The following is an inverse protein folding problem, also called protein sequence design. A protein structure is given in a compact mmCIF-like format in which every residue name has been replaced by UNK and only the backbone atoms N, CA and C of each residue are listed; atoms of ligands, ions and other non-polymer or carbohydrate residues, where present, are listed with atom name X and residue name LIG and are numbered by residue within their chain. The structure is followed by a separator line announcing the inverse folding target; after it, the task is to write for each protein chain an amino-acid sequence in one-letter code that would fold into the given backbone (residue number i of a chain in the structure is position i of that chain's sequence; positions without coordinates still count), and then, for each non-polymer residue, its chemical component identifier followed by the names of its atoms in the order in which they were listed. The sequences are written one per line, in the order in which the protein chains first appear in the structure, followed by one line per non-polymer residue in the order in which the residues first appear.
data_IF_062290789737
#
_entry.id   IF_062290789737
#
_cell.length_a   1.000
_cell.length_b   1.000
_cell.length_c   1.000
_cell.angle_alpha   90.00
_cell.angle_beta   90.00
_cell.angle_gamma   90.00
#
_symmetry.space_group_name_H-M   'P 1'
#
loop_
_entity.id
_entity.type
_entity.pdbx_description
1 polymer ?
#
# COMPACT_ATOMS: atom_id res chain seq x y z
N UNK A 1 -6.17 30.36 -2.66
CA UNK A 1 -4.76 30.21 -2.29
C UNK A 1 -4.14 30.82 -1.65
N UNK A 2 -4.82 32.21 -0.88
CA UNK A 2 -3.83 32.78 0.41
C UNK A 2 -3.21 32.32 1.47
N UNK A 3 -4.47 30.99 1.80
CA UNK A 3 -4.14 30.09 3.07
C UNK A 3 -2.90 29.11 2.54
N UNK A 4 -3.01 28.47 0.96
CA UNK A 4 -2.28 27.06 1.23
C UNK A 4 -0.87 28.42 0.36
N UNK A 5 -0.11 29.09 0.40
CA UNK A 5 0.67 29.86 0.29
C UNK A 5 1.18 30.13 1.78
N UNK A 6 0.71 30.13 2.28
CA UNK A 6 1.07 30.76 3.56
C UNK A 6 1.07 29.59 4.93
N UNK A 7 0.42 28.50 4.65
CA UNK A 7 -0.03 27.16 5.69
C UNK A 7 0.21 26.09 5.26
N UNK A 8 1.20 25.88 3.47
CA UNK A 8 1.41 24.90 2.70
C UNK A 8 2.40 23.78 3.39
N UNK A 9 2.35 22.50 4.15
CA UNK A 9 3.25 21.71 4.03
C UNK A 9 4.37 21.53 3.74
N UNK A 10 5.41 21.65 4.32
CA UNK A 10 6.94 21.65 3.26
C UNK A 10 7.19 19.77 3.72
N UNK A 11 6.96 19.48 2.18
CA UNK A 11 6.98 18.04 2.05
C UNK A 11 8.48 17.61 0.63
N UNK A 12 8.91 16.51 1.02
CA UNK A 12 10.21 15.79 -0.20
C UNK A 12 9.46 16.59 -1.37
N UNK A 13 8.33 15.91 -1.68
CA UNK A 13 7.61 15.90 -3.33
C UNK A 13 6.98 16.88 -3.37
N UNK A 14 6.77 18.22 -2.90
CA UNK A 14 6.65 19.51 -3.60
C UNK A 14 7.15 20.33 -3.92
N UNK A 15 6.81 21.57 -4.35
CA UNK A 15 7.84 22.33 -5.41
C UNK A 15 8.97 21.82 -5.95
N UNK A 16 8.86 20.37 -6.34
CA UNK A 16 9.61 19.71 -7.52
C UNK A 16 8.81 19.73 -8.94
N UNK A 17 9.47 19.98 -10.04
CA UNK A 17 8.83 20.05 -11.41
C UNK A 17 9.30 18.94 -12.41
N UNK A 18 8.64 17.29 -11.19
CA UNK A 18 9.35 16.01 -11.80
C UNK A 18 8.06 15.14 -11.73
N UNK A 19 7.60 15.07 -12.64
CA UNK A 19 7.04 13.55 -12.97
C UNK A 19 6.59 12.65 -12.34
N UNK A 20 7.79 11.93 -12.31
CA UNK A 20 8.15 10.68 -11.83
C UNK A 20 7.85 11.02 -9.93
N UNK A 21 8.72 12.09 -9.56
CA UNK A 21 8.79 12.38 -8.32
C UNK A 21 7.43 12.31 -7.91
N UNK A 22 6.53 13.10 -8.65
CA UNK A 22 5.21 13.09 -8.33
C UNK A 22 3.93 12.31 -8.37
N UNK A 23 4.18 11.26 -8.93
CA UNK A 23 3.36 10.30 -9.12
C UNK A 23 3.88 9.16 -8.60
N UNK A 24 5.21 9.11 -8.09
CA UNK A 24 5.85 7.91 -6.55
C UNK A 24 5.15 8.38 -5.44
N UNK A 25 5.26 9.49 -4.83
CA UNK A 25 4.55 10.31 -3.68
C UNK A 25 3.44 9.76 -4.03
N UNK A 26 2.27 9.99 -4.74
CA UNK A 26 0.85 9.92 -5.19
C UNK A 26 0.36 8.48 -4.72
N UNK A 27 1.44 7.38 -5.26
CA UNK A 27 1.00 6.39 -5.70
C UNK A 27 1.52 5.63 -3.72
N UNK A 28 2.41 6.32 -3.26
CA UNK A 28 2.75 6.33 -1.66
C UNK A 28 1.41 6.22 -0.59
N UNK A 29 1.49 7.27 -0.78
CA UNK A 29 0.45 8.16 -0.39
C UNK A 29 -1.06 7.82 -0.15
N UNK A 30 -1.35 7.05 -1.16
CA UNK A 30 -2.42 5.52 -0.89
C UNK A 30 -2.95 5.14 0.07
N UNK A 31 -3.94 5.24 1.02
CA UNK A 31 -3.98 4.98 2.55
C UNK A 31 -2.89 4.60 2.97
N UNK A 32 -1.81 5.43 3.09
CA UNK A 32 -0.58 5.53 4.07
C UNK A 32 -0.70 7.08 4.45
N UNK A 33 -0.20 7.02 5.87
CA UNK A 33 0.01 8.61 6.16
C UNK A 33 1.65 9.29 5.91
N UNK A 34 1.08 10.79 5.74
CA UNK A 34 2.26 11.43 5.52
C UNK A 34 3.50 11.27 5.71
N UNK A 35 4.14 11.36 7.34
CA UNK A 35 4.83 10.77 8.08
C UNK A 35 5.37 9.56 7.91
N UNK A 36 4.77 8.44 7.58
CA UNK A 36 4.84 7.27 7.36
C UNK A 36 5.80 6.75 5.94
N UNK A 37 5.41 7.80 5.14
CA UNK A 37 5.38 7.66 3.30
C UNK A 37 6.94 8.79 3.49
N UNK A 38 7.27 9.81 4.14
CA UNK A 38 8.25 10.74 3.93
C UNK A 38 9.80 9.79 3.93
N UNK A 39 9.74 8.84 5.08
CA UNK A 39 11.26 8.09 5.35
C UNK A 39 11.53 6.78 3.57
N UNK A 40 10.36 6.43 3.44
CA UNK A 40 10.50 5.72 2.37
C UNK A 40 10.43 6.32 0.75
N UNK A 41 9.96 7.46 0.52
CA UNK A 41 9.90 7.99 -0.42
C UNK A 41 11.36 8.50 -0.27
N UNK A 42 12.19 9.29 0.32
CA UNK A 42 13.89 9.48 0.78
C UNK A 42 14.98 8.48 0.03
N UNK A 43 14.50 7.49 0.88
CA UNK A 43 15.17 5.96 0.69
C UNK A 43 14.95 5.47 -0.81
N UNK A 44 13.63 5.99 -1.56
CA UNK A 44 13.40 5.24 -2.77
C UNK A 44 13.76 5.92 -3.97
N UNK A 45 14.10 7.51 -3.69
CA UNK A 45 14.32 8.61 -4.40
C UNK A 45 16.11 8.08 -4.70
N UNK A 46 16.71 8.29 -3.13
CA UNK A 46 18.25 8.22 -3.25
C UNK A 46 18.89 7.06 -4.13
N UNK A 47 17.62 5.60 -4.16
CA UNK A 47 18.68 4.25 -5.03
C UNK A 47 18.01 4.72 -6.43
N UNK A 48 16.22 5.04 -6.04
CA UNK A 48 16.21 5.40 -7.73
C UNK A 48 15.86 6.37 -8.23
N UNK A 49 16.73 7.03 -8.64
CA UNK A 49 16.11 8.09 -8.52
C UNK A 49 15.12 8.87 -9.96
N UNK A 50 15.43 8.00 -11.13
CA UNK A 50 14.59 8.29 -12.12
C UNK A 50 13.64 7.04 -12.36
N UNK A 51 12.81 7.42 -13.19
CA UNK A 51 12.10 6.16 -13.77
C UNK A 51 12.79 5.26 -14.28
N UNK A 52 13.69 5.35 -15.12
CA UNK A 52 14.39 4.17 -16.02
C UNK A 52 15.11 3.87 -14.72
N UNK A 53 15.55 3.86 -14.14
CA UNK A 53 16.42 3.44 -13.03
C UNK A 53 15.52 2.51 -12.47
N UNK A 54 14.40 2.69 -12.07
CA UNK A 54 13.11 1.73 -11.48
C UNK A 54 12.82 0.76 -12.45
N UNK A 55 12.43 1.04 -14.02
CA UNK A 55 12.15 0.31 -14.78
C UNK A 55 13.23 -1.12 -14.82
N UNK A 56 14.13 -0.81 -14.89
CA UNK A 56 15.53 -1.54 -14.93
C UNK A 56 15.72 -2.20 -13.34
N UNK A 57 15.18 -2.22 -13.06
CA UNK A 57 15.65 -2.46 -11.51
C UNK A 57 15.19 -3.91 -10.81
N UNK A 58 15.95 -5.06 -10.61
CA UNK A 58 15.02 -6.09 -10.14
C UNK A 58 13.85 -5.74 -8.95
N UNK A 59 12.49 -6.60 -9.36
CA UNK A 59 11.46 -6.48 -8.33
C UNK A 59 11.13 -6.62 -6.72
N UNK A 60 12.10 -7.68 -6.57
CA UNK A 60 13.15 -7.79 -5.28
C UNK A 60 13.45 -6.47 -4.71
N UNK A 61 14.03 -6.39 -5.23
CA UNK A 61 14.93 -5.00 -4.59
C UNK A 61 14.00 -3.57 -4.24
N UNK A 62 12.91 -3.46 -5.29
CA UNK A 62 11.86 -2.26 -5.22
C UNK A 62 10.50 -2.63 -3.52
N UNK A 63 10.72 -4.09 -3.79
CA UNK A 63 9.59 -5.04 -2.71
C UNK A 63 10.16 -4.79 -1.67
N UNK A 64 11.56 -4.50 -1.25
CA UNK A 64 12.70 -4.69 0.11
C UNK A 64 12.32 -3.05 0.43
N UNK A 65 12.74 -2.29 -0.20
CA UNK A 65 12.18 -1.01 -0.44
C UNK A 65 10.68 -0.17 0.45
N UNK A 66 10.10 -1.41 0.16
CA UNK A 66 8.70 -0.94 0.08
C UNK A 66 8.07 -1.54 1.23
N UNK A 67 8.52 -2.42 1.77
CA UNK A 67 8.71 -3.53 2.97
C UNK A 67 7.69 -2.70 4.20
N UNK A 68 7.16 -3.23 4.45
CA UNK A 68 6.55 -2.24 5.81
C UNK A 68 5.48 -1.23 5.44
N UNK A 69 5.60 -0.96 3.59
CA UNK A 69 4.65 0.49 3.60
C UNK A 69 3.09 -0.20 3.41
N UNK A 70 3.21 -1.25 3.51
CA UNK A 70 2.26 -2.26 2.89
C UNK A 70 1.02 -1.79 1.37
N UNK A 71 0.24 -2.71 1.04
CA UNK A 71 -0.36 -2.14 -0.05
C UNK A 71 0.53 -2.41 -1.35
N UNK A 72 1.13 -3.91 -1.63
CA UNK A 72 2.12 -4.02 -1.89
C UNK A 72 1.91 -4.31 -3.79
N UNK A 73 0.98 -4.37 -4.25
CA UNK A 73 0.18 -4.31 -5.05
C UNK A 73 0.25 -2.67 -5.98
N UNK A 74 0.73 -1.57 -5.24
CA UNK A 74 0.96 -0.13 -5.84
C UNK A 74 2.15 -0.53 -6.19
N UNK A 75 3.26 -1.00 -5.27
CA UNK A 75 4.52 -1.10 -5.85
C UNK A 75 4.82 -1.94 -7.48
N UNK A 76 4.09 -3.26 -7.15
CA UNK A 76 3.92 -3.96 -8.23
C UNK A 76 3.72 -3.13 -9.65
N UNK A 77 2.41 -2.41 -9.32
CA UNK A 77 1.67 -1.87 -10.79
C UNK A 77 2.51 -0.77 -10.95
N UNK A 78 3.14 -0.12 -9.85
CA UNK A 78 4.17 1.40 -10.31
C UNK A 78 5.83 0.73 -11.37
N UNK A 79 5.94 -0.31 -10.82
CA UNK A 79 7.17 -0.83 -11.32
C UNK A 79 7.00 -1.38 -13.04
N UNK A 80 6.17 -1.97 -12.85
CA UNK A 80 5.18 -2.59 -14.35
C UNK A 80 4.41 -0.72 -15.25
N UNK A 81 4.23 -0.36 -14.54
CA UNK A 81 4.34 1.22 -15.71
C UNK A 81 5.01 1.92 -15.35
N UNK A 82 6.58 2.09 -14.69
CA UNK A 82 7.25 2.43 -15.53
C UNK A 82 8.27 1.56 -16.54
N UNK A 83 8.20 0.64 -16.44
CA UNK A 83 8.58 -0.51 -17.46
C UNK A 83 7.81 -0.30 -18.74
N UNK A 84 6.36 0.16 -18.50
CA UNK A 84 5.81 0.09 -19.95
C UNK A 84 6.35 1.77 -20.68
N UNK A 85 6.27 2.84 -19.79
CA UNK A 85 6.97 3.69 -20.46
C UNK A 85 7.94 3.55 -20.51
N UNK A 86 9.10 3.25 -20.04
CA UNK A 86 10.72 2.90 -20.47
C UNK A 86 10.79 1.93 -21.93
N UNK A 87 9.22 1.33 -22.48
CA UNK A 87 9.08 0.71 -23.68
C UNK A 87 8.94 1.50 -24.92
N UNK A 88 7.69 1.73 -24.12
CA UNK A 88 6.19 2.21 -25.05
C UNK A 88 6.52 4.07 -25.40
N UNK A 89 6.91 4.89 -24.66
CA UNK A 89 7.11 6.13 -24.32
C UNK A 89 8.93 6.68 -24.27
N UNK A 90 9.71 6.08 -24.78
CA UNK A 90 11.39 6.52 -24.41
C UNK A 90 11.67 6.95 -23.29
N UNK A 91 11.37 6.50 -21.70
CA UNK A 91 10.81 6.97 -20.40
C UNK A 91 10.19 8.21 -20.23
N UNK A 92 9.56 8.62 -21.02
CA UNK A 92 8.72 10.03 -20.71
C UNK A 92 7.63 9.60 -20.06
N UNK A 93 7.17 10.38 -18.94
CA UNK A 93 5.95 10.05 -18.62
C UNK A 93 4.74 11.06 -19.69
N UNK A 94 3.93 10.14 -20.16
CA UNK A 94 2.58 10.98 -20.75
C UNK A 94 1.96 12.21 -20.16
N UNK A 95 1.82 13.25 -20.83
CA UNK A 95 1.12 14.19 -20.31
C UNK A 95 -0.59 14.23 -21.12
N UNK A 96 -0.89 13.14 -21.29
CA UNK A 96 -2.07 13.50 -21.85
C UNK A 96 -2.65 12.71 -20.61
N UNK A 97 -4.26 12.44 -20.03
CA UNK A 97 -4.79 11.72 -19.44
C UNK A 97 -5.51 10.44 -19.72
N UNK A 98 -5.71 10.26 -20.89
CA UNK A 98 -6.29 9.39 -21.21
C UNK A 98 -4.85 8.30 -21.22
N UNK A 99 -4.11 8.71 -22.37
CA UNK A 99 -2.90 7.82 -22.24
C UNK A 99 -1.94 6.75 -20.69
N UNK A 100 -2.03 8.16 -19.81
CA UNK A 100 -1.60 8.15 -18.60
C UNK A 100 -2.80 7.21 -17.77
N UNK A 101 -3.85 7.26 -17.95
CA UNK A 101 -4.94 6.52 -16.78
C UNK A 101 -4.89 5.21 -17.54
N UNK A 102 -4.44 4.49 -18.26
CA UNK A 102 -4.63 3.51 -18.93
C UNK A 102 -3.42 2.64 -18.62
N UNK A 103 -1.88 3.22 -17.76
CA UNK A 103 -1.41 2.45 -17.24
C UNK A 103 -1.64 1.70 -15.59
N UNK A 104 -0.78 0.73 -16.03
CA UNK A 104 -0.92 -0.45 -14.80
C UNK A 104 -1.01 0.74 -13.13
N UNK A 105 -1.97 0.89 -12.59
CA UNK A 105 -2.28 1.25 -11.14
C UNK A 105 -2.57 2.44 -11.27
N UNK A 106 -2.72 2.75 -12.23
CA UNK A 106 -3.01 4.45 -12.71
C UNK A 106 -5.06 4.53 -12.38
N UNK A 107 -5.26 4.95 -11.39
CA UNK A 107 -6.64 5.15 -11.71
C UNK A 107 -7.03 6.65 -11.71
N UNK A 108 -8.26 7.43 -11.89
CA UNK A 108 -8.77 8.70 -11.83
C UNK A 108 -7.82 9.75 -10.78
N UNK A 109 -7.75 9.37 -9.60
CA UNK A 109 -7.20 9.88 -8.60
C UNK A 109 -5.70 10.37 -9.24
N UNK A 110 -4.81 9.29 -9.27
CA UNK A 110 -3.45 9.46 -9.52
C UNK A 110 -3.40 10.38 -11.50
N UNK A 111 -4.06 9.94 -11.76
CA UNK A 111 -4.13 10.85 -12.95
C UNK A 111 -4.50 12.40 -13.10
N UNK A 112 -5.33 12.39 -12.29
CA UNK A 112 -5.99 13.99 -12.19
C UNK A 112 -4.80 14.63 -11.11
N UNK A 113 -4.22 14.20 -10.23
CA UNK A 113 -3.03 14.60 -9.30
C UNK A 113 -1.80 14.78 -10.15
N UNK A 114 -1.05 14.01 -11.18
CA UNK A 114 0.03 14.21 -11.25
C UNK A 114 -0.21 15.13 -12.37
N UNK A 115 -1.31 15.33 -13.59
CA UNK A 115 -1.62 15.73 -14.39
C UNK A 115 -2.07 17.40 -14.09
N UNK A 116 -2.11 17.70 -12.63
CA UNK A 116 -2.26 18.81 -11.72
C UNK A 116 -1.12 19.82 -11.51
N UNK A 117 -0.21 18.51 -10.95
CA UNK A 117 1.03 19.02 -9.86
C UNK A 117 1.94 19.30 -11.17
N UNK A 118 1.75 17.80 -11.91
CA UNK A 118 3.73 18.69 -12.69
C UNK A 118 3.39 19.04 -13.85
N UNK A 119 2.02 18.41 -14.56
CA UNK A 119 1.99 19.02 -15.76
C UNK A 119 0.92 20.27 -15.97
N UNK A 120 0.80 21.29 -14.59
CA UNK A 120 -0.39 21.87 -14.67
C UNK A 120 -1.70 21.70 -15.45
N UNK A 121 -2.16 20.98 -15.46
CA UNK A 121 -3.31 20.57 -16.69
C UNK A 121 -4.73 20.78 -15.40
N UNK A 122 -6.14 21.08 -15.82
CA UNK A 122 -7.04 21.65 -14.85
C UNK A 122 -8.24 19.66 -14.20
N UNK A 123 -6.84 19.04 -14.30
CA UNK A 123 -7.63 17.97 -13.53
C UNK A 123 -8.04 18.30 -11.85
N UNK A 124 -9.12 17.20 -11.14
CA UNK A 124 -9.25 17.02 -10.33
C UNK A 124 -8.70 16.05 -9.65
N UNK A 125 -7.69 16.23 -8.12
CA UNK A 125 -7.38 14.88 -7.78
C UNK A 125 -8.21 14.47 -6.85
N UNK A 126 -9.25 13.81 -6.83
CA UNK A 126 -10.39 13.71 -5.80
C UNK A 126 -9.51 12.13 -5.13
N UNK A 127 -8.97 12.41 -3.65
CA UNK A 127 -9.03 11.65 -2.57
C UNK A 127 -9.90 11.65 -1.46
N UNK A 128 -10.07 10.87 -0.44
CA UNK A 128 -10.62 10.65 0.30
C UNK A 128 -10.60 11.93 1.48
N UNK A 129 -10.21 13.02 1.53
CA UNK A 129 -9.99 14.07 1.85
C UNK A 129 -10.49 14.93 1.24
N UNK A 130 -10.58 15.35 -0.03
CA UNK A 130 -11.08 16.05 -0.81
C UNK A 130 -12.46 15.97 -1.08
N UNK A 131 -13.04 14.29 -0.98
CA UNK A 131 -13.97 13.56 -1.45
C UNK A 131 -15.17 14.46 0.08
N UNK A 132 -14.60 14.07 1.23
CA UNK A 132 -14.93 14.37 2.38
C UNK A 132 -15.48 16.06 2.36
N UNK A 133 -13.97 16.94 2.17
CA UNK A 133 -14.42 18.23 2.63
C UNK A 133 -15.46 19.07 1.21
N UNK A 134 -15.82 18.22 0.03
CA UNK A 134 -16.80 18.49 -1.15
C UNK A 134 -18.09 17.97 -0.61
N UNK A 135 -18.13 16.73 0.20
CA UNK A 135 -19.06 16.00 0.91
C UNK A 135 -20.06 17.40 2.18
N UNK A 136 -18.92 18.06 2.88
CA UNK A 136 -19.40 18.82 3.77
C UNK A 136 -19.90 20.52 3.26
N UNK A 137 -19.02 21.01 2.23
CA UNK A 137 -18.48 21.88 1.59
C UNK A 137 -20.39 22.11 0.65
N UNK A 138 -20.84 21.02 -0.12
CA UNK A 138 -22.12 20.95 -0.74
C UNK A 138 -23.06 20.21 0.33
N UNK A 139 -22.92 20.19 1.25
CA UNK A 139 -23.88 19.27 2.10
C UNK A 139 -24.59 18.61 1.90
N UNK A 140 -23.87 17.31 1.21
CA UNK A 140 -24.14 15.84 0.33
C UNK A 140 -24.28 15.16 1.38
N UNK A 141 -25.39 14.49 1.50
CA UNK A 141 -25.03 12.98 2.84
C UNK A 141 -24.55 11.88 2.18
N UNK A 142 -24.44 11.30 1.08
CA UNK A 142 -24.15 10.26 0.76
C UNK A 142 -23.51 10.06 -0.40
N UNK A 143 -22.57 9.01 -0.25
CA UNK A 143 -21.84 8.75 -1.78
C UNK A 143 -22.79 7.87 -2.61
N UNK A 144 -23.21 8.63 -3.53
CA UNK A 144 -24.02 8.23 -4.73
C UNK A 144 -22.91 8.99 -6.01
N UNK A 145 -23.23 8.31 -7.63
CA UNK A 145 -22.21 8.18 -8.33
C UNK A 145 -23.26 9.61 -8.78
N UNK A 146 -24.35 10.48 -8.64
CA UNK A 146 -25.04 11.79 -8.58
C UNK A 146 -23.90 12.63 -7.99
N UNK A 147 -23.92 12.69 -6.72
CA UNK A 147 -23.24 13.39 -5.74
C UNK A 147 -21.98 13.59 -5.93
N UNK A 148 -21.20 12.55 -6.73
CA UNK A 148 -19.50 12.32 -7.26
C UNK A 148 -19.59 13.30 -8.18
N UNK A 149 -20.39 12.78 -8.91
CA UNK A 149 -20.80 14.08 -10.30
C UNK A 149 -20.47 15.53 -10.20
N UNK A 150 -21.51 15.88 -8.98
CA UNK A 150 -21.79 17.15 -8.74
C UNK A 150 -20.33 17.78 -7.93
N UNK A 151 -19.60 16.90 -7.26
CA UNK A 151 -18.46 17.29 -6.39
C UNK A 151 -17.40 17.54 -7.67
N UNK A 152 -17.58 16.58 -9.00
CA UNK A 152 -16.43 16.97 -9.66
C UNK A 152 -17.14 17.82 -10.83
N UNK A 153 -17.79 18.28 -10.87
CA UNK A 153 -18.43 19.36 -11.66
C UNK A 153 -17.86 20.44 -10.91
N UNK A 154 -18.02 20.72 -9.41
CA UNK A 154 -17.79 21.90 -8.78
C UNK A 154 -16.07 21.69 -8.73
N UNK A 155 -15.18 21.09 -8.54
CA UNK A 155 -14.13 20.94 -8.59
C UNK A 155 -13.24 21.76 -9.61
N UNK A 156 -14.04 21.46 -10.68
CA UNK A 156 -13.36 21.67 -11.47
C UNK A 156 -14.05 23.45 -12.34
N UNK A 157 -14.67 23.98 -11.32
CA UNK A 157 -14.59 25.12 -11.42
C UNK A 157 -13.60 25.74 -10.95
N UNK A 158 -13.01 25.82 -10.23
CA UNK A 158 -11.92 26.05 -9.35
C UNK A 158 -10.75 26.07 -9.85
N UNK A 159 -10.29 24.96 -10.19
CA UNK A 159 -8.84 24.18 -10.46
C UNK A 159 -8.10 24.95 -11.98
N UNK A 160 -8.98 26.17 -12.43
CA UNK A 160 -8.44 27.01 -13.51
C UNK A 160 -6.78 27.04 -13.72
N UNK A 161 -6.47 28.28 -12.37
CA UNK A 161 -5.23 29.02 -12.39
C UNK A 161 -4.15 28.42 -12.28
N UNK A 162 -4.27 27.26 -10.63
CA UNK A 162 -2.77 26.76 -10.09
C UNK A 162 -3.63 25.48 -9.95
N UNK A 163 -3.91 24.58 -11.06
CA UNK A 163 -4.73 23.07 -10.36
C UNK A 163 -3.80 22.07 -9.58
N UNK A 164 -2.52 22.12 -9.09
CA UNK A 164 -1.85 21.44 -8.67
C UNK A 164 -1.74 22.18 -7.18
N UNK A 165 -1.98 22.96 -6.86
CA UNK A 165 -1.75 23.68 -5.63
C UNK A 165 -3.19 23.61 -5.22
N UNK A 166 -4.05 23.68 -5.89
CA UNK A 166 -5.67 23.52 -5.59
C UNK A 166 -6.01 22.24 -4.88
N UNK A 167 -5.45 21.15 -5.60
CA UNK A 167 -5.30 20.00 -4.77
C UNK A 167 -5.00 19.98 -3.89
N UNK A 168 -3.35 19.75 -3.92
CA UNK A 168 -3.02 19.96 -2.43
C UNK A 168 -3.68 21.11 -1.28
N UNK A 169 -3.99 22.03 -1.64
CA UNK A 169 -4.74 23.04 -0.59
C UNK A 169 -6.00 22.07 0.12
N UNK A 170 -6.66 21.45 -0.47
CA UNK A 170 -8.05 20.78 -0.33
C UNK A 170 -7.12 19.83 0.62
N UNK A 171 -6.25 18.74 0.09
CA UNK A 171 -5.30 17.82 0.81
C UNK A 171 -5.15 18.14 2.25
N UNK A 172 -4.38 19.15 2.20
CA UNK A 172 -4.15 19.82 3.56
C UNK A 172 -5.02 20.61 4.56
N UNK A 173 -6.02 20.90 3.99
CA UNK A 173 -7.45 20.96 4.38
C UNK A 173 -7.76 20.26 5.27
N UNK A 174 -8.36 18.95 4.25
CA UNK A 174 -8.81 17.16 4.83
C UNK A 174 -8.00 17.05 6.22
N UNK A 175 -6.45 17.31 5.48
CA UNK A 175 -5.72 16.42 7.23
C UNK A 175 -5.25 17.21 7.86
N UNK A 176 -5.23 18.46 7.97
CA UNK A 176 -5.18 19.51 9.28
C UNK A 176 -6.53 20.05 10.01
N UNK A 177 -7.31 20.54 9.06
CA UNK A 177 -8.14 21.50 9.33
C UNK A 177 -10.14 20.46 9.53
N UNK A 178 -10.33 19.79 8.07
CA UNK A 178 -11.30 19.42 8.12
C UNK A 178 -11.55 17.39 8.27
N UNK A 179 -10.99 17.25 9.36
CA UNK A 179 -10.51 16.12 9.65
C UNK A 179 -11.93 15.22 9.83
N UNK A 180 -11.92 13.75 9.89
CA UNK A 180 -12.60 12.96 9.88
C UNK A 180 -13.91 12.89 10.92
N UNK A 181 -13.28 13.20 12.66
CA UNK A 181 -13.84 13.17 13.59
C UNK A 181 -13.83 14.62 14.43
N UNK A 182 -12.94 15.77 13.44
CA UNK A 182 -12.98 16.55 14.77
C UNK A 182 -12.67 18.03 13.16
N UNK A 183 -13.05 18.97 13.24
CA UNK A 183 -13.07 20.16 12.68
C UNK A 183 -12.92 21.49 12.97
N UNK A 184 -12.11 22.38 12.33
CA UNK A 184 -11.90 23.32 12.76
C UNK A 184 -12.22 24.43 11.77
N UNK A 185 -13.53 24.89 11.74
CA UNK A 185 -14.24 25.27 10.75
C UNK A 185 -14.10 27.18 10.75
N UNK A 186 -13.32 27.29 12.33
CA UNK A 186 -13.02 29.10 12.31
C UNK A 186 -11.66 29.36 11.34
N UNK A 187 -10.69 28.32 11.40
CA UNK A 187 -9.72 28.05 10.50
C UNK A 187 -9.67 27.82 9.22
N UNK A 188 -10.88 27.32 8.75
CA UNK A 188 -10.78 26.92 7.11
C UNK A 188 -11.06 27.53 6.23
N UNK A 189 -10.13 28.09 5.55
CA UNK A 189 -10.18 29.09 4.02
C UNK A 189 -12.18 28.86 3.29
N UNK A 190 -12.67 27.82 3.75
CA UNK A 190 -13.90 27.64 2.50
C UNK A 190 -14.80 27.73 3.70
N UNK A 191 -14.58 28.38 4.32
CA UNK A 191 -15.65 28.07 5.99
C UNK A 191 -16.85 29.42 5.87
N UNK A 192 -16.84 30.42 4.89
CA UNK A 192 -17.62 30.99 4.46
C UNK A 192 -18.91 30.80 3.75
N UNK A 193 -18.43 30.20 2.66
CA UNK A 193 -19.25 28.72 1.58
C UNK A 193 -19.37 27.40 2.15
N UNK A 194 -18.93 27.36 3.05
CA UNK A 194 -19.36 25.80 3.53
C UNK A 194 -20.77 25.35 4.07
N UNK A 195 -21.55 24.81 3.09
CA UNK A 195 -22.89 24.80 3.58
C UNK A 195 -22.85 23.92 4.77
N UNK A 196 -22.26 22.99 5.66
CA UNK A 196 -22.81 21.85 6.83
C UNK A 196 -22.07 22.62 8.12
N UNK A 197 -21.12 23.93 7.56
CA UNK A 197 -20.40 24.67 8.48
C UNK A 197 -21.82 25.56 8.83
N UNK A 198 -22.18 26.51 8.21
CA UNK A 198 -22.80 27.38 8.13
C UNK A 198 -24.46 26.93 8.63
N UNK A 199 -24.35 25.99 8.59
CA UNK A 199 -25.49 24.91 9.21
C UNK A 199 -25.51 24.60 10.76
N UNK A 200 -24.47 24.62 11.24
CA UNK A 200 -23.41 23.89 12.41
C UNK A 200 -23.34 22.50 12.63
N UNK A 201 -23.48 21.61 11.39
CA UNK A 201 -23.68 20.03 11.31
C UNK A 201 -22.14 19.62 10.26
N UNK A 202 -21.20 19.85 10.22
CA UNK A 202 -19.89 19.18 9.66
C UNK A 202 -19.87 17.74 9.54
N UNK A 203 -19.48 17.77 10.95
CA UNK A 203 -19.85 16.46 11.24
C UNK A 203 -20.64 14.87 11.39
N UNK A 204 -21.48 15.50 10.68
CA UNK A 204 -22.42 14.63 10.35
C UNK A 204 -22.49 14.36 8.82
N UNK A 205 -21.43 14.52 8.21
CA UNK A 205 -21.45 14.95 6.75
C UNK A 205 -19.60 14.14 6.50
N UNK A 206 -19.43 13.10 5.41
CA UNK A 206 -21.03 12.32 4.53
C UNK A 206 -21.39 11.44 6.05
N UNK A 207 -22.37 10.76 5.69
CA UNK A 207 -23.23 9.73 6.31
C UNK A 207 -22.08 8.68 6.74
N UNK A 208 -21.86 8.11 7.93
CA UNK A 208 -20.51 7.43 8.13
C UNK A 208 -21.71 6.14 7.90
N UNK A 209 -20.83 5.01 6.52
CA UNK A 209 -20.78 3.68 6.62
C UNK A 209 -20.67 2.70 7.69
N UNK A 210 -21.27 1.77 8.48
CA UNK A 210 -20.77 1.06 9.32
C UNK A 210 -20.11 0.13 8.74
N UNK A 211 -18.72 -0.04 9.26
CA UNK A 211 -18.02 -0.98 8.67
C UNK A 211 -18.43 -2.47 9.38
N UNK A 212 -17.61 -3.08 8.38
CA UNK A 212 -18.11 -4.76 8.94
C UNK A 212 -16.64 -5.56 9.89
N UNK A 213 -17.47 -6.38 10.45
CA UNK A 213 -15.77 -6.80 11.07
C UNK A 213 -15.07 -7.26 10.19
N UNK A 214 -13.73 -7.68 10.38
CA UNK A 214 -12.79 -8.19 9.58
C UNK A 214 -12.94 -9.49 9.97
N UNK A 215 -13.27 -10.55 8.28
CA UNK A 215 -12.65 -12.10 9.00
C UNK A 215 -11.78 -12.13 9.58
N UNK A 216 -11.93 -13.77 10.26
CA UNK A 216 -10.21 -13.98 10.94
C UNK A 216 -10.31 -15.47 9.85
N UNK A 217 -8.84 -15.58 9.63
CA UNK A 217 -8.60 -16.30 8.54
C UNK A 217 -7.90 -16.59 9.31
N UNK A 218 -7.81 -18.33 9.21
CA UNK A 218 -6.88 -19.30 10.42
C UNK A 218 -5.69 -19.41 9.51
N UNK A 219 -4.27 -19.89 9.87
CA UNK A 219 -2.86 -20.06 9.28
C UNK A 219 -2.06 -21.08 9.84
N UNK A 220 -1.96 -21.89 9.36
CA UNK A 220 -0.65 -22.88 10.07
C UNK A 220 0.91 -22.27 9.06
N UNK A 221 1.71 -22.56 9.47
CA UNK A 221 2.86 -21.90 9.52
C UNK A 221 3.95 -23.51 9.94
N UNK A 222 4.72 -23.48 8.84
CA UNK A 222 5.82 -24.68 8.91
C UNK A 222 7.16 -23.97 9.30
N UNK A 223 7.95 -23.92 10.38
CA UNK A 223 9.29 -23.96 10.66
C UNK A 223 10.35 -25.25 10.44
N UNK A 224 10.85 -24.69 9.25
CA UNK A 224 11.82 -25.78 9.21
C UNK A 224 12.91 -25.13 9.21
N UNK A 225 14.06 -25.72 9.52
CA UNK A 225 15.36 -25.59 10.15
C UNK A 225 16.23 -26.66 9.44
N UNK A 226 17.26 -26.14 8.61
CA UNK A 226 18.38 -27.29 8.38
C UNK A 226 19.38 -26.39 8.83
N UNK A 227 20.55 -26.73 9.06
CA UNK A 227 22.05 -26.97 9.68
C UNK A 227 21.92 -24.66 9.68
N UNK A 228 21.22 -24.42 10.91
CA UNK A 228 21.63 -23.10 11.17
C UNK A 228 20.71 -22.02 9.75
N UNK A 229 19.64 -22.65 9.17
CA UNK A 229 19.24 -22.13 8.25
C UNK A 229 17.68 -22.20 8.49
N UNK A 230 17.03 -21.38 7.81
CA UNK A 230 15.56 -21.65 8.16
C UNK A 230 14.96 -21.62 6.38
N UNK A 231 13.98 -22.21 5.89
CA UNK A 231 13.65 -22.30 4.73
C UNK A 231 12.46 -21.24 4.74
N UNK A 232 12.77 -20.34 3.39
CA UNK A 232 11.70 -19.45 2.81
C UNK A 232 11.30 -19.57 1.44
N UNK A 233 9.99 -19.33 1.42
CA UNK A 233 9.33 -19.36 0.16
C UNK A 233 8.90 -18.57 -0.29
N UNK A 234 9.18 -17.99 -1.89
CA UNK A 234 8.43 -16.64 -2.70
C UNK A 234 6.97 -17.02 -2.58
N UNK A 235 5.90 -15.84 -2.42
CA UNK A 235 4.79 -16.70 -2.78
C UNK A 235 4.35 -15.88 -4.34
N UNK A 236 3.20 -16.67 -4.77
CA UNK A 236 3.22 -16.71 -6.65
C UNK A 236 2.43 -14.86 -6.60
N UNK A 237 3.21 -14.15 -7.89
CA UNK A 237 3.20 -12.86 -8.19
C UNK A 237 1.44 -12.57 -7.75
N UNK A 238 0.41 -13.62 -7.28
CA UNK A 238 -0.86 -12.82 -7.54
C UNK A 238 -1.48 -12.70 -6.11
N UNK A 239 -2.35 -11.81 -6.24
CA UNK A 239 -3.12 -11.28 -4.98
C UNK A 239 -2.37 -10.10 -4.19
N UNK A 240 -2.72 -9.66 -2.85
CA UNK A 240 -1.81 -8.79 -2.35
C UNK A 240 -1.04 -8.83 -1.46
N UNK A 241 -0.26 -9.77 -1.28
CA UNK A 241 1.30 -10.44 -0.58
C UNK A 241 1.79 -10.63 -1.81
N UNK A 242 1.31 -10.48 -3.16
CA UNK A 242 2.48 -11.53 -3.95
C UNK A 242 3.97 -10.93 -4.14
N UNK A 243 4.95 -11.84 -4.32
CA UNK A 243 6.30 -11.65 -5.07
C UNK A 243 6.84 -11.56 -3.08
N UNK A 244 6.17 -11.75 -2.56
CA UNK A 244 6.83 -11.74 -1.03
C UNK A 244 7.21 -13.03 -0.42
N UNK A 245 8.22 -13.24 0.07
CA UNK A 245 8.83 -13.92 0.63
C UNK A 245 8.34 -14.02 2.73
N UNK A 246 7.81 -15.85 2.28
CA UNK A 246 7.38 -15.98 3.70
C UNK A 246 8.23 -17.19 4.39
N UNK A 247 7.88 -17.67 5.91
CA UNK A 247 7.87 -18.52 6.21
C UNK A 247 6.72 -19.86 5.48
N UNK A 248 6.65 -20.88 5.17
CA UNK A 248 5.62 -21.47 4.41
C UNK A 248 4.17 -22.08 4.93
N UNK A 249 3.53 -21.15 4.76
CA UNK A 249 2.39 -21.67 5.27
C UNK A 249 1.14 -21.68 4.29
N UNK A 250 0.09 -22.04 5.15
CA UNK A 250 -1.34 -22.70 4.12
C UNK A 250 -2.37 -21.97 4.87
N UNK A 251 -3.79 -21.32 4.44
CA UNK A 251 -4.88 -21.20 4.90
C UNK A 251 -5.44 -22.77 5.42
N UNK A 252 -6.19 -22.56 6.36
CA UNK A 252 -6.99 -23.70 6.98
C UNK A 252 -8.17 -23.49 7.17
N UNK A 253 -9.66 -24.28 8.20
CA UNK A 253 -10.51 -23.89 8.49
C UNK A 253 -9.95 -23.64 9.83
N UNK A 254 -9.46 -24.73 10.73
CA UNK A 254 -8.91 -25.55 12.08
C UNK A 254 -7.54 -25.32 12.27
N UNK A 255 -7.22 -24.55 12.90
CA UNK A 255 -5.89 -23.86 13.56
C UNK A 255 -5.22 -25.07 13.63
N UNK A 256 -5.89 -26.68 13.98
CA UNK A 256 -4.69 -27.22 14.29
C UNK A 256 -5.27 -28.93 13.56
N UNK A 257 -5.19 -28.65 11.82
CA UNK A 257 -5.61 -28.98 10.88
C UNK A 257 -3.58 -29.79 10.74
N UNK A 258 -2.77 -30.18 10.67
CA UNK A 258 -1.66 -30.14 10.61
C UNK A 258 -1.04 -31.06 9.63
N UNK A 259 -2.53 -31.84 9.43
CA UNK A 259 -2.25 -33.09 8.04
C UNK A 259 -2.39 -31.85 6.74
N UNK A 260 -3.14 -30.62 6.48
CA UNK A 260 -2.72 -29.56 5.70
C UNK A 260 -1.90 -29.19 5.57
N UNK A 261 -1.05 -28.63 6.70
CA UNK A 261 0.83 -28.57 5.98
C UNK A 261 1.54 -29.88 5.51
N UNK A 262 0.91 -30.46 6.43
CA UNK A 262 1.97 -32.07 5.90
C UNK A 262 2.10 -32.44 4.57
N UNK A 263 0.47 -32.18 4.41
CA UNK A 263 0.13 -32.72 2.39
C UNK A 263 0.71 -31.64 1.60
N UNK A 264 0.12 -29.83 1.79
CA UNK A 264 0.84 -28.82 1.25
C UNK A 264 2.49 -28.61 0.95
N UNK A 265 3.33 -28.98 1.91
CA UNK A 265 4.52 -29.06 2.00
C UNK A 265 5.08 -29.67 0.97
N UNK A 266 4.25 -31.39 1.11
CA UNK A 266 4.96 -32.37 0.52
C UNK A 266 4.75 -31.95 -1.54
N UNK A 267 3.40 -31.44 -1.89
CA UNK A 267 2.94 -31.85 -2.65
C UNK A 267 3.47 -30.10 -3.61
N UNK A 268 3.78 -28.99 -2.73
CA UNK A 268 4.37 -27.54 -3.77
C UNK A 268 5.98 -27.91 -3.48
N UNK A 269 6.43 -28.63 -2.54
CA UNK A 269 7.88 -28.20 -2.33
C UNK A 269 8.48 -29.73 -2.23
N UNK A 270 7.71 -30.93 -2.18
CA UNK A 270 8.47 -32.32 -2.32
C UNK A 270 9.02 -32.46 -0.53
N UNK A 271 9.04 -31.91 0.21
CA UNK A 271 9.16 -32.01 1.76
C UNK A 271 7.66 -32.88 2.10
N UNK A 272 8.93 -34.23 2.45
CA UNK A 272 8.41 -34.76 3.74
C UNK A 272 8.64 -34.60 5.35
N UNK A 273 7.42 -33.99 6.42
CA UNK A 273 7.91 -33.40 7.15
C UNK A 273 7.20 -34.41 8.60
N UNK A 274 8.34 -34.64 9.62
CA UNK A 274 7.59 -34.30 10.45
C UNK A 274 6.90 -32.96 11.74
N UNK A 275 5.75 -32.65 12.04
CA UNK A 275 5.57 -32.18 13.29
C UNK A 275 6.38 -32.03 14.51
N UNK A 276 6.86 -31.46 15.24
CA UNK A 276 7.62 -31.77 16.06
C UNK A 276 6.84 -31.02 17.83
N UNK A 277 6.45 -29.93 17.60
CA UNK A 277 5.34 -29.38 18.51
C UNK A 277 5.52 -27.93 18.35
N UNK A 278 4.19 -27.21 18.50
CA UNK A 278 3.69 -25.16 18.58
C UNK A 278 4.76 -24.84 19.15
N UNK A 279 5.11 -23.76 17.94
CA UNK A 279 6.11 -22.89 18.83
C UNK A 279 5.41 -21.72 19.51
N UNK A 280 3.87 -21.16 18.66
CA UNK A 280 2.99 -20.56 19.20
C UNK A 280 2.00 -20.00 18.13
N UNK A 281 1.38 -18.78 18.76
CA UNK A 281 0.68 -18.11 17.98
C UNK A 281 0.94 -16.41 17.26
N UNK A 282 0.68 -16.02 16.28
CA UNK A 282 0.74 -14.59 15.94
C UNK A 282 -0.69 -13.90 15.02
N UNK A 283 -1.38 -13.45 15.74
CA UNK A 283 -2.14 -12.36 15.18
C UNK A 283 -2.01 -10.95 14.30
N UNK A 284 -2.42 -10.89 13.09
CA UNK A 284 -2.20 -9.72 12.48
C UNK A 284 -3.20 -9.32 11.67
N UNK A 285 -3.47 -8.08 11.68
CA UNK A 285 -4.60 -7.48 11.43
C UNK A 285 -3.85 -6.67 9.61
N UNK A 286 -4.88 -7.02 8.57
CA UNK A 286 -4.64 -6.37 7.34
C UNK A 286 -5.70 -5.44 7.41
N UNK A 287 -5.63 -4.95 6.22
CA UNK A 287 -7.40 -3.66 5.89
C UNK A 287 -8.26 -4.91 5.58
N UNK A 288 -8.30 -5.90 5.01
CA UNK A 288 -9.74 -6.47 4.67
C UNK A 288 -10.15 -7.79 5.61
N UNK A 289 -9.10 -8.70 6.35
CA UNK A 289 -9.30 -9.76 7.17
C UNK A 289 -7.66 -9.63 8.03
N UNK A 290 -7.87 -10.35 9.65
CA UNK A 290 -7.45 -10.70 10.52
C UNK A 290 -6.96 -12.37 9.96
N UNK A 291 -5.27 -12.68 9.90
CA UNK A 291 -4.78 -13.59 9.90
C UNK A 291 -4.23 -13.85 11.51
N UNK A 292 -4.76 -15.28 11.77
CA UNK A 292 -4.15 -16.41 13.24
C UNK A 292 -3.84 -16.96 12.78
N UNK A 293 -2.35 -16.95 12.63
CA UNK A 293 -1.10 -17.67 12.22
C UNK A 293 -0.49 -18.78 13.75
N UNK A 294 -0.94 -19.71 13.38
CA UNK A 294 -0.06 -21.35 14.24
C UNK A 294 1.12 -22.03 13.56
N UNK A 295 2.17 -21.05 14.09
CA UNK A 295 3.78 -21.48 13.60
C UNK A 295 4.13 -22.92 14.93
N UNK A 296 4.57 -24.16 13.38
CA UNK A 296 4.74 -25.43 14.77
C UNK A 296 6.30 -25.49 13.70
N UNK A 297 7.20 -25.83 14.48
CA UNK A 297 8.01 -26.56 14.22
C UNK A 297 8.26 -28.01 13.77
N UNK A 298 9.09 -27.77 12.68
CA UNK A 298 8.75 -29.13 11.83
C UNK A 298 10.48 -29.61 11.05
N UNK A 299 10.56 -30.75 11.30
CA UNK A 299 11.80 -31.63 10.46
C UNK A 299 11.53 -32.55 9.43
N UNK A 300 12.53 -31.98 8.29
CA UNK A 300 12.68 -32.95 7.40
C UNK A 300 12.81 -34.20 7.90
N UNK A 301 11.93 -35.25 6.97
CA UNK A 301 12.07 -36.69 7.19
C UNK A 301 12.70 -37.79 5.77
N UNK A 302 12.39 -36.99 4.29
CA UNK A 302 13.19 -37.42 3.17
C UNK A 302 14.39 -37.19 3.15
N UNK A 303 15.21 -38.26 2.66
CA UNK A 303 16.43 -37.99 1.95
C UNK A 303 16.83 -37.30 1.25
N UNK A 304 15.86 -36.55 0.10
CA UNK A 304 16.07 -35.70 -0.52
C UNK A 304 15.91 -34.54 -0.24
N UNK A 305 17.34 -33.84 -0.57
CA UNK A 305 17.96 -32.70 -0.04
C UNK A 305 17.18 -31.53 -1.43
N UNK A 306 16.85 -31.86 -2.62
CA UNK A 306 16.48 -30.89 -3.98
C UNK A 306 15.04 -30.49 -3.38
N UNK A 307 15.12 -29.32 -2.93
CA UNK A 307 13.78 -28.65 -3.13
C UNK A 307 13.12 -28.58 -4.92
N UNK A 308 12.11 -28.51 -5.25
CA UNK A 308 11.43 -28.64 -6.35
C UNK A 308 11.39 -26.97 -6.53
N UNK A 309 12.94 -26.60 -7.65
CA UNK A 309 12.91 -25.47 -8.04
C UNK A 309 12.32 -24.49 -8.61
N UNK A 310 11.30 -25.52 -9.85
CA UNK A 310 10.95 -25.36 -10.73
C UNK A 310 9.21 -24.61 -10.80
N UNK A 311 8.81 -24.79 -9.00
CA UNK A 311 7.16 -24.12 -9.10
C UNK A 311 7.30 -22.96 -8.55
N UNK A 312 7.77 -22.78 -7.58
CA UNK A 312 8.62 -21.78 -6.17
C UNK A 312 9.43 -21.47 -6.13
N UNK A 313 10.02 -20.30 -6.02
CA UNK A 313 11.44 -19.47 -5.57
C UNK A 313 11.46 -20.27 -3.77
N UNK A 314 12.49 -20.80 -3.62
CA UNK A 314 12.39 -21.07 -1.94
C UNK A 314 13.75 -20.81 -1.54
N UNK A 315 14.46 -20.45 -0.45
CA UNK A 315 15.87 -20.21 0.29
C UNK A 315 16.07 -21.14 1.36
N UNK A 316 17.09 -21.65 1.65
CA UNK A 316 17.69 -21.31 2.70
C UNK A 316 18.23 -20.12 3.19
N UNK A 317 17.87 -19.49 4.38
CA UNK A 317 18.52 -18.18 4.96
C UNK A 317 19.18 -18.82 6.25
N UNK A 318 19.90 -17.72 6.69
CA UNK A 318 20.39 -17.48 7.75
C UNK A 318 19.25 -16.61 8.50
N UNK A 319 19.59 -16.45 9.56
CA UNK A 319 19.02 -15.23 10.86
C UNK A 319 19.74 -14.10 10.41
N UNK A 320 20.89 -13.89 9.72
CA UNK A 320 21.30 -12.23 9.28
C UNK A 320 20.94 -11.78 8.24
N UNK A 321 20.27 -12.85 7.27
CA UNK A 321 20.11 -12.75 6.11
C UNK A 321 18.69 -11.95 5.95
N UNK A 322 17.99 -12.32 7.06
CA UNK A 322 16.07 -11.66 6.61
C UNK A 322 16.05 -10.80 6.03
N UNK A 323 17.64 -9.17 6.74
CA UNK A 323 16.84 -8.33 6.30
C UNK A 323 17.27 -8.02 4.42
N UNK A 324 17.90 -8.83 3.84
CA UNK A 324 18.05 -9.58 2.42
C UNK A 324 16.68 -9.33 1.63
N UNK A 325 15.88 -9.69 2.28
CA UNK A 325 14.54 -10.15 1.58
C UNK A 325 13.08 -9.50 2.26
N UNK A 326 12.38 -9.31 1.45
CA UNK A 326 10.78 -8.63 1.30
C UNK A 326 9.77 -9.54 2.15
N UNK A 327 9.83 -9.12 3.85
CA UNK A 327 8.32 -10.24 3.83
C UNK A 327 7.40 -9.14 4.18
N UNK A 328 6.37 -10.01 4.54
CA UNK A 328 4.63 -9.26 5.08
C UNK A 328 5.16 -9.26 6.48
N UNK A 329 4.49 -8.22 7.29
CA UNK A 329 4.46 -8.22 8.97
C UNK A 329 4.01 -8.71 9.60
N UNK A 330 3.71 -9.94 9.18
CA UNK A 330 2.85 -11.08 9.88
C UNK A 330 4.34 -12.24 10.16
N UNK A 331 5.06 -12.15 8.84
CA UNK A 331 6.04 -13.15 9.20
C UNK A 331 7.07 -12.40 10.09
N UNK A 332 7.66 -11.09 10.28
CA UNK A 332 8.27 -10.27 11.36
C UNK A 332 8.33 -10.76 12.60
N UNK A 333 6.83 -10.66 13.21
CA UNK A 333 6.46 -11.31 14.10
C UNK A 333 6.34 -12.61 14.24
N UNK A 334 6.40 -13.45 13.60
CA UNK A 334 6.81 -14.97 13.47
C UNK A 334 8.66 -15.06 13.88
N UNK A 335 9.22 -14.38 12.89
CA UNK A 335 10.46 -14.14 13.58
C UNK A 335 10.84 -13.84 14.80
N UNK A 336 10.13 -13.05 15.33
CA UNK A 336 10.54 -12.45 16.34
C UNK A 336 9.72 -13.35 17.94
N UNK A 337 8.56 -14.10 17.59
CA UNK A 337 8.19 -15.29 18.18
C UNK A 337 9.08 -16.50 18.08
N UNK A 338 10.24 -16.70 17.13
CA UNK A 338 10.99 -17.92 16.79
C UNK A 338 12.04 -17.55 18.02
N UNK A 339 12.63 -16.14 17.80
CA UNK A 339 13.56 -15.61 18.90
C UNK A 339 13.27 -16.23 20.36
N UNK A 340 12.12 -15.37 20.74
CA UNK A 340 11.76 -15.72 22.16
C UNK A 340 11.88 -16.69 22.57
N UNK A 341 11.16 -18.07 21.79
CA UNK A 341 11.13 -19.48 22.16
C UNK A 341 13.01 -20.25 22.12
N UNK A 342 13.67 -20.11 21.35
CA UNK A 342 14.80 -20.06 21.65
C UNK A 342 15.98 -19.18 22.76
N UNK A 343 15.50 -18.23 23.40
CA UNK A 343 16.19 -17.80 24.11
C UNK A 343 15.76 -18.10 26.07
#
# INVERSE_FOLDING_TARGET
MFWYDKYKRNLPWRDINDPYKTWLSEVMLQQTQVNTVIPYYNNWIKKYPTLSSVAESEFDDLLKLWEGLGYYSRCKNFFKACQLISTDFDGIIPSDIIIFNSLPGVGPYISGAVMSIAFNQPHPAIDGNINRIMFRYLGLKNNTIYNNNRIYAKLTTFINLRPGDINQSLMDIGSSICKSNIVYCEKCPLSQSCKTFLNGIPLLYPEKIKQKKLPLKNIIAGLIEKNNKILIVKRDNKGALGGLWEIPMIFVNDNNDQFLLKSFLKNKYNLDIKINYKVGNVIHSFSHYKMNISLFNCEITNKCTELNSTINASKWISRNEIDKYAFHKANHKLFELIDKSNA
#
